data_IF_169644884943
#
_entry.id   IF_169644884943
#
_cell.length_a   1.000
_cell.length_b   1.000
_cell.length_c   1.000
_cell.angle_alpha   90.00
_cell.angle_beta   90.00
_cell.angle_gamma   90.00
#
_symmetry.space_group_name_H-M   'P 1'
#
loop_
_entity.id
_entity.type
_entity.pdbx_description
1 polymer ?
#
# COMPACT_ATOMS: atom_id res chain seq x y z
N UNK A 1 12.77 -44.62 -19.19
CA UNK A 1 12.11 -44.09 -18.16
C UNK A 1 12.31 -42.29 -18.33
N UNK A 2 11.50 -41.41 -18.82
CA UNK A 2 11.39 -40.15 -18.43
C UNK A 2 11.05 -39.50 -17.53
N UNK A 3 12.35 -38.96 -16.82
CA UNK A 3 11.94 -38.35 -15.90
C UNK A 3 11.33 -36.65 -15.59
N UNK A 4 10.27 -36.30 -15.96
CA UNK A 4 9.69 -35.22 -16.27
C UNK A 4 10.22 -34.67 -14.74
N UNK A 5 10.89 -33.41 -14.54
CA UNK A 5 11.19 -32.28 -13.62
C UNK A 5 10.04 -31.20 -14.15
N UNK A 6 9.19 -31.33 -12.89
CA UNK A 6 8.34 -30.18 -12.94
C UNK A 6 8.99 -29.01 -12.14
N UNK A 7 9.77 -28.46 -12.79
CA UNK A 7 10.16 -27.06 -12.45
C UNK A 7 8.93 -26.69 -11.17
N UNK A 8 8.36 -26.72 -10.05
CA UNK A 8 7.85 -26.19 -9.40
C UNK A 8 8.24 -24.65 -8.89
N UNK A 9 8.02 -23.67 -10.06
CA UNK A 9 8.12 -22.41 -9.79
C UNK A 9 7.38 -21.96 -8.97
N UNK A 10 7.93 -21.37 -7.69
CA UNK A 10 7.71 -21.08 -6.13
C UNK A 10 7.10 -19.50 -6.53
N UNK A 11 6.16 -19.54 -7.22
CA UNK A 11 6.03 -18.07 -7.27
C UNK A 11 5.56 -17.13 -6.05
N UNK A 12 6.60 -16.55 -5.87
CA UNK A 12 6.56 -15.87 -4.54
C UNK A 12 5.54 -14.99 -4.76
N UNK A 13 4.29 -15.14 -4.03
CA UNK A 13 2.75 -13.79 -4.45
C UNK A 13 3.66 -13.21 -3.35
N UNK A 14 4.67 -11.80 -3.54
CA UNK A 14 4.83 -11.25 -2.27
C UNK A 14 3.45 -10.12 -2.74
N UNK A 15 2.89 -10.40 -1.82
CA UNK A 15 1.90 -9.22 -1.27
C UNK A 15 2.31 -8.18 -1.19
N UNK A 16 2.28 -6.83 -2.24
CA UNK A 16 2.71 -5.55 -1.58
C UNK A 16 1.45 -4.52 -1.16
N UNK A 17 1.08 -5.09 -0.03
CA UNK A 17 0.13 -3.63 0.35
C UNK A 17 0.24 -2.36 0.34
N UNK A 18 -0.43 -2.05 -0.26
CA UNK A 18 -0.39 -0.33 -1.01
C UNK A 18 0.03 0.74 0.36
N UNK A 19 0.55 2.27 -0.19
CA UNK A 19 1.29 3.20 0.79
C UNK A 19 0.14 3.25 1.50
N UNK A 20 -0.77 3.69 1.25
CA UNK A 20 -1.98 4.31 2.42
C UNK A 20 -2.76 3.08 2.60
N UNK A 21 -2.94 2.07 2.63
CA UNK A 21 -3.53 1.10 3.70
C UNK A 21 -2.37 0.85 4.73
N UNK A 22 -0.80 0.92 4.64
CA UNK A 22 0.06 0.46 5.58
C UNK A 22 0.28 2.06 6.48
N UNK A 23 0.03 3.10 5.70
CA UNK A 23 0.01 4.17 6.49
C UNK A 23 -1.46 4.29 7.26
N UNK A 24 -2.47 3.63 7.17
CA UNK A 24 -3.65 3.59 7.62
C UNK A 24 -3.77 2.93 9.37
N UNK A 25 -2.98 1.91 9.22
CA UNK A 25 -2.45 0.44 9.99
C UNK A 25 -1.97 1.32 10.79
N UNK A 26 -0.68 2.09 10.60
CA UNK A 26 0.32 2.29 11.66
C UNK A 26 -0.33 3.79 12.21
N UNK A 27 -1.17 4.34 11.91
CA UNK A 27 -1.65 5.68 12.40
C UNK A 27 -2.80 5.80 12.78
N UNK A 28 -3.63 4.70 13.17
CA UNK A 28 -4.98 4.61 13.45
C UNK A 28 -5.37 5.66 14.75
N UNK A 29 -4.39 5.94 14.98
CA UNK A 29 -4.59 7.30 16.40
C UNK A 29 -5.16 8.78 15.35
N UNK A 30 -4.61 8.64 14.38
CA UNK A 30 -4.95 10.45 13.68
C UNK A 30 -5.69 10.04 12.07
N UNK A 31 -5.54 8.67 12.23
CA UNK A 31 -6.26 8.21 10.82
C UNK A 31 -7.69 7.64 11.37
N UNK A 32 -8.28 7.34 12.79
CA UNK A 32 -9.08 6.89 12.96
C UNK A 32 -8.94 5.33 13.22
N UNK A 33 -10.28 4.33 13.85
CA UNK A 33 -9.58 3.18 13.57
C UNK A 33 -10.70 2.23 12.22
N UNK A 34 -10.30 2.14 11.31
CA UNK A 34 -10.66 1.73 9.96
C UNK A 34 -12.24 0.49 10.70
N UNK A 35 -11.63 -0.41 11.43
CA UNK A 35 -12.27 -1.11 11.86
C UNK A 35 -13.07 -1.45 12.75
N UNK A 36 -12.86 -0.06 13.65
CA UNK A 36 -14.18 0.34 14.47
C UNK A 36 -15.80 0.38 14.09
N UNK A 37 -15.89 0.10 13.08
CA UNK A 37 -17.59 0.16 12.58
C UNK A 37 -17.58 -1.33 11.85
N UNK A 38 -18.45 -1.93 12.09
CA UNK A 38 -18.67 -3.26 11.73
C UNK A 38 -19.26 -3.84 10.83
N UNK A 39 -20.03 -2.47 10.15
CA UNK A 39 -20.78 -2.59 8.96
C UNK A 39 -19.77 -2.37 7.75
N UNK A 40 -18.19 -1.92 8.01
CA UNK A 40 -17.31 -1.32 6.71
C UNK A 40 -16.23 -2.34 7.14
N UNK A 41 -15.36 -3.28 6.51
CA UNK A 41 -14.42 -3.48 6.07
C UNK A 41 -13.89 -2.69 4.96
N UNK A 42 -12.33 -2.42 5.54
CA UNK A 42 -11.50 -2.13 4.63
C UNK A 42 -10.98 -2.94 3.15
N UNK A 43 -11.05 -2.37 2.39
CA UNK A 43 -10.71 -3.23 1.16
C UNK A 43 -9.46 -2.38 0.39
N UNK A 44 -8.00 -3.51 1.16
CA UNK A 44 -6.73 -2.89 0.77
C UNK A 44 -6.50 -3.13 -0.57
N UNK A 45 -7.26 -4.11 -1.18
CA UNK A 45 -5.95 -4.70 -2.44
C UNK A 45 -6.98 -4.95 -3.71
N UNK A 46 -8.32 -4.74 -3.26
CA UNK A 46 -9.53 -5.35 -4.54
C UNK A 46 -10.61 -4.27 -4.29
N UNK A 47 -10.02 -2.71 -4.66
CA UNK A 47 -10.91 -2.04 -4.69
C UNK A 47 -11.51 -1.86 -5.62
N UNK A 48 -12.34 -2.25 -6.22
CA UNK A 48 -13.47 -2.07 -7.91
C UNK A 48 -13.30 -0.86 -8.47
N UNK A 49 -13.67 0.33 -7.67
CA UNK A 49 -13.87 1.49 -7.68
C UNK A 49 -12.42 2.38 -7.52
N UNK A 50 -12.77 3.81 -7.77
CA UNK A 50 -11.52 4.60 -7.76
C UNK A 50 -11.50 5.33 -6.99
N UNK A 51 -11.13 5.84 -5.62
CA UNK A 51 -11.02 6.18 -4.57
C UNK A 51 -9.52 6.94 -4.92
N UNK A 52 -9.65 8.23 -4.16
CA UNK A 52 -8.35 9.18 -4.10
C UNK A 52 -7.44 8.73 -2.89
N UNK A 53 -6.72 8.22 -4.12
CA UNK A 53 -5.51 7.76 -2.83
C UNK A 53 -4.81 8.18 -1.84
N UNK A 54 -4.70 9.64 -1.72
CA UNK A 54 -4.11 10.97 -0.81
C UNK A 54 -5.64 11.13 0.14
N UNK A 55 -6.64 10.82 0.17
CA UNK A 55 -7.73 11.68 0.50
C UNK A 55 -8.74 10.53 0.98
N UNK A 56 -8.98 9.13 0.85
CA UNK A 56 -9.90 8.24 0.98
C UNK A 56 -9.52 7.27 1.08
N UNK A 57 -9.79 6.24 1.53
CA UNK A 57 -9.86 4.58 1.30
C UNK A 57 -11.14 4.07 1.43
N UNK A 58 -11.03 2.90 0.58
CA UNK A 58 -11.78 1.65 0.08
C UNK A 58 -12.26 0.61 1.10
N UNK A 59 -14.03 0.64 1.54
CA UNK A 59 -14.38 -0.09 2.49
C UNK A 59 -15.77 -0.54 1.75
N UNK A 60 -16.29 -1.83 2.43
CA UNK A 60 -16.99 -3.11 1.89
C UNK A 60 -17.82 -3.32 2.66
N UNK A 61 -19.06 -3.11 2.79
CA UNK A 61 -20.41 -3.64 3.44
C UNK A 61 -20.31 -4.94 3.42
N UNK A 62 -21.25 -5.82 4.06
CA UNK A 62 -22.03 -7.14 3.99
C UNK A 62 -22.34 -7.48 2.87
N UNK A 63 -22.96 -6.31 2.33
CA UNK A 63 -23.66 -6.57 1.21
C UNK A 63 -23.33 -6.58 -0.35
N UNK A 64 -21.41 -6.80 -0.25
CA UNK A 64 -20.63 -6.65 -1.09
C UNK A 64 -20.38 -4.76 -2.20
N UNK A 65 -20.93 -4.28 -1.49
CA UNK A 65 -21.01 -2.77 -2.12
C UNK A 65 -19.67 -1.95 -1.45
N UNK A 66 -18.96 -1.63 -2.50
CA UNK A 66 -17.63 -0.37 -2.31
C UNK A 66 -18.01 0.81 -2.11
N UNK A 67 -17.33 1.47 -1.33
CA UNK A 67 -17.15 2.48 -1.46
C UNK A 67 -15.85 3.37 -0.79
N UNK A 68 -16.03 4.89 -1.04
CA UNK A 68 -14.60 5.80 -0.51
C UNK A 68 -14.97 6.46 0.74
N UNK A 69 -14.33 5.93 1.31
CA UNK A 69 -14.58 6.95 2.89
C UNK A 69 -13.67 7.85 3.21
N UNK A 70 -13.55 9.06 3.31
CA UNK A 70 -12.49 9.85 3.45
C UNK A 70 -11.85 9.95 4.72
N UNK A 71 -10.20 10.21 4.64
CA UNK A 71 -9.55 10.28 5.73
C UNK A 71 -9.86 11.13 6.78
N UNK A 72 -9.54 11.68 8.23
CA UNK A 72 -9.69 12.58 8.76
C UNK A 72 -8.54 13.49 7.93
N UNK A 73 -8.84 15.12 8.42
CA UNK A 73 -7.35 16.17 7.45
C UNK A 73 -6.11 15.92 8.15
N UNK A 74 -6.15 15.45 9.36
CA UNK A 74 -4.57 15.13 9.96
C UNK A 74 -3.98 14.54 9.30
N UNK A 75 -4.89 12.89 9.49
CA UNK A 75 -4.48 11.83 8.83
C UNK A 75 -3.95 12.06 7.19
N UNK A 76 -4.59 12.74 6.47
CA UNK A 76 -4.54 13.14 5.21
C UNK A 76 -2.77 13.67 5.02
N UNK A 77 -2.54 14.80 6.05
CA UNK A 77 -1.47 15.51 6.35
C UNK A 77 -0.69 15.06 6.49
N UNK A 78 -0.48 13.88 7.52
CA UNK A 78 0.57 12.64 8.17
C UNK A 78 0.85 12.14 6.84
N UNK A 79 -0.32 11.62 5.64
CA UNK A 79 0.02 10.33 4.68
C UNK A 79 1.05 11.48 3.69
N UNK A 80 0.59 12.93 3.42
CA UNK A 80 1.38 13.26 2.16
C UNK A 80 2.22 13.78 2.89
N UNK A 81 3.00 14.24 3.99
CA UNK A 81 4.45 13.95 4.40
C UNK A 81 4.84 12.73 4.18
N UNK A 82 4.21 11.50 4.57
CA UNK A 82 4.82 10.19 4.80
C UNK A 82 5.15 9.97 3.49
N UNK A 83 4.53 10.21 1.95
CA UNK A 83 4.93 10.21 0.79
C UNK A 83 6.13 11.10 0.43
N UNK A 84 5.92 11.74 0.88
CA UNK A 84 7.40 12.80 0.34
C UNK A 84 8.49 12.50 1.18
N UNK A 85 8.54 11.89 1.89
CA UNK A 85 9.77 11.57 2.87
C UNK A 85 9.93 10.43 2.22
N UNK A 86 9.20 9.08 1.99
CA UNK A 86 9.52 8.03 0.74
C UNK A 86 10.23 7.99 -0.34
N UNK A 87 9.33 9.30 -1.21
CA UNK A 87 9.91 9.56 -2.47
C UNK A 87 11.24 10.05 -2.54
N UNK A 88 11.69 11.00 -1.75
CA UNK A 88 13.17 11.83 -1.20
C UNK A 88 14.42 10.08 -0.92
N UNK A 89 13.81 9.53 -0.24
CA UNK A 89 14.39 7.94 0.16
C UNK A 89 14.82 7.45 -1.06
N UNK A 90 13.82 7.01 -2.01
CA UNK A 90 14.09 6.06 -2.82
C UNK A 90 14.81 6.62 -4.06
N UNK A 91 14.54 8.34 -4.33
CA UNK A 91 15.33 8.55 -5.43
C UNK A 91 16.97 8.87 -4.51
N UNK A 92 17.21 9.31 -3.54
CA UNK A 92 18.72 9.35 -2.86
C UNK A 92 18.93 7.38 -2.98
N UNK A 93 18.27 6.72 -2.63
CA UNK A 93 18.83 5.11 -3.39
C UNK A 93 19.50 5.11 -4.45
N UNK A 94 18.32 5.07 -5.19
CA UNK A 94 18.20 5.27 -6.92
C UNK A 94 19.91 5.72 -7.06
N UNK A 95 20.07 7.12 -7.16
CA UNK A 95 21.38 7.96 -6.91
C UNK A 95 22.41 6.93 -6.48
N UNK A 96 22.24 6.70 -4.98
CA UNK A 96 23.62 5.68 -4.92
C UNK A 96 24.00 4.37 -5.44
N UNK A 97 23.25 3.88 -5.95
CA UNK A 97 22.99 2.74 -6.92
C UNK A 97 23.50 2.97 -8.23
N UNK A 98 23.39 3.91 -8.69
CA UNK A 98 23.90 4.63 -10.18
C UNK A 98 25.43 4.65 -9.93
N UNK A 99 25.10 5.16 -8.45
CA UNK A 99 27.25 5.74 -8.82
C UNK A 99 28.09 4.56 -8.23
N UNK A 100 27.23 3.94 -7.11
CA UNK A 100 27.97 2.51 -6.99
C UNK A 100 28.23 1.61 -8.12
N UNK A 101 27.45 1.58 -9.17
CA UNK A 101 27.56 1.03 -10.55
C UNK A 101 28.92 1.83 -11.29
N UNK A 102 28.58 3.09 -11.00
CA UNK A 102 29.84 3.62 -12.50
C UNK A 102 31.76 3.47 -11.42
N UNK A 103 31.43 2.58 -10.82
CA UNK A 103 33.07 2.79 -10.20
C UNK A 103 33.94 2.17 -11.31
N UNK A 104 34.80 2.78 -12.11
CA UNK A 104 35.92 1.95 -12.62
C UNK A 104 36.77 1.52 -12.41
N UNK A 105 36.96 0.13 -13.26
CA UNK A 105 37.68 -0.97 -12.79
C UNK A 105 39.23 -0.29 -12.74
#
# INVERSE_FOLDING_TARGET
MRFLLVCSSLISLSYAADDNSQFLFNNAVICGEPFADPMWIPVLDMCDISCDPLKEYCVENDELKQMCKPMPEECQRGFSEYLARKWTKSEGRGIRRSIRGRRPL
#
